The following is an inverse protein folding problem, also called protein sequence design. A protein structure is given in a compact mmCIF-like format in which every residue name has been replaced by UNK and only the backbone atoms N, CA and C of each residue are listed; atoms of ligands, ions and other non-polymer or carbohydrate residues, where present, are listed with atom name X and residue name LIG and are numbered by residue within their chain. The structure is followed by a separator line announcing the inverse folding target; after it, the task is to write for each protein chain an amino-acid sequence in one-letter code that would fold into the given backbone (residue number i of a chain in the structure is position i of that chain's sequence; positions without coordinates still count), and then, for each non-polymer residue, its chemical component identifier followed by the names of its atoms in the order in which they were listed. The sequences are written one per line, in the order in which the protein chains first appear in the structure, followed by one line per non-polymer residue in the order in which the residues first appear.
data_IF_436086999846
#
_entry.id   IF_436086999846
#
_cell.length_a   1.000
_cell.length_b   1.000
_cell.length_c   1.000
_cell.angle_alpha   90.00
_cell.angle_beta   90.00
_cell.angle_gamma   90.00
#
_symmetry.space_group_name_H-M   'P 1'
#
loop_
_entity.id
_entity.type
_entity.pdbx_description
1 polymer ?
#
# COMPACT_ATOMS: atom_id res chain seq x y z
N UNK A 1 7.64 -17.02 -2.04
CA UNK A 1 6.62 -16.11 -1.66
C UNK A 1 5.55 -16.82 -1.92
N UNK A 2 4.48 -16.36 -1.42
CA UNK A 2 3.33 -16.68 -1.24
C UNK A 2 2.48 -15.16 -1.82
N UNK A 3 1.53 -15.70 -2.89
CA UNK A 3 0.87 -14.55 -3.20
C UNK A 3 -0.07 -14.25 -3.55
N UNK A 4 -1.27 -13.55 -2.49
CA UNK A 4 -2.68 -13.80 -2.29
C UNK A 4 -3.19 -12.52 -2.70
N UNK A 5 -4.00 -13.03 -3.63
CA UNK A 5 -4.86 -11.94 -4.54
C UNK A 5 -6.32 -11.17 -4.22
N UNK A 6 -6.41 -9.84 -4.08
CA UNK A 6 -7.54 -9.63 -3.30
C UNK A 6 -8.86 -9.18 -4.29
N UNK A 7 -9.51 -8.56 -3.73
CA UNK A 7 -10.68 -7.79 -4.63
C UNK A 7 -10.74 -7.16 -5.42
N UNK A 8 -9.40 -6.33 -5.46
CA UNK A 8 -9.53 -5.51 -7.12
C UNK A 8 -8.10 -6.10 -7.71
N UNK A 9 -8.71 -6.23 -9.19
CA UNK A 9 -7.45 -7.14 -9.98
C UNK A 9 -6.43 -6.37 -9.96
N UNK A 10 -5.38 -6.86 -10.14
CA UNK A 10 -3.65 -6.30 -10.15
C UNK A 10 -3.08 -6.02 -8.75
N UNK A 11 -3.86 -5.78 -7.88
CA UNK A 11 -3.51 -5.29 -5.95
C UNK A 11 -2.87 -6.96 -5.72
N UNK A 12 -2.23 -6.73 -4.94
CA UNK A 12 -1.86 -8.46 -4.08
C UNK A 12 -1.16 -8.33 -2.66
N UNK A 13 -1.57 -9.15 -1.78
CA UNK A 13 -0.79 -9.27 -0.62
C UNK A 13 0.66 -10.23 -1.10
N UNK A 14 1.82 -10.06 -0.40
CA UNK A 14 2.71 -11.06 -0.36
C UNK A 14 3.11 -11.36 0.90
N UNK A 15 3.44 -12.89 0.97
CA UNK A 15 3.55 -13.37 2.12
C UNK A 15 5.13 -13.79 1.89
N UNK A 16 5.97 -13.41 2.60
CA UNK A 16 6.97 -14.24 2.55
C UNK A 16 7.74 -15.24 3.37
N UNK A 17 8.67 -15.76 3.51
CA UNK A 17 8.52 -17.07 4.18
C UNK A 17 9.70 -16.53 5.09
N UNK A 18 9.33 -16.18 6.06
CA UNK A 18 10.28 -16.44 7.19
C UNK A 18 10.80 -17.37 8.01
N UNK A 19 12.00 -17.42 7.99
CA UNK A 19 12.49 -18.40 9.40
C UNK A 19 13.10 -18.02 10.34
N UNK A 20 12.93 -17.72 11.47
CA UNK A 20 13.17 -18.01 13.00
C UNK A 20 13.84 -18.88 13.80
N UNK A 21 14.83 -18.18 14.24
CA UNK A 21 15.73 -19.14 14.98
C UNK A 21 16.27 -18.49 16.31
N UNK A 22 17.20 -18.60 17.23
CA UNK A 22 17.85 -17.88 18.70
C UNK A 22 18.26 -16.48 18.25
N UNK A 23 18.89 -16.43 16.66
CA UNK A 23 19.46 -15.05 16.56
C UNK A 23 18.31 -13.71 16.24
N UNK A 24 17.12 -14.64 16.19
CA UNK A 24 15.88 -13.99 15.25
C UNK A 24 15.36 -14.20 14.04
N UNK A 25 15.59 -13.43 12.99
CA UNK A 25 14.74 -13.75 11.96
C UNK A 25 15.99 -13.25 10.95
N UNK A 26 15.39 -14.29 9.45
CA UNK A 26 15.53 -14.45 7.88
C UNK A 26 14.61 -13.86 7.23
N UNK A 27 14.73 -13.39 5.97
CA UNK A 27 13.92 -13.70 4.90
C UNK A 27 13.93 -12.78 3.76
N UNK A 28 13.79 -13.43 2.82
CA UNK A 28 14.17 -12.66 1.05
C UNK A 28 13.18 -11.95 1.23
N UNK A 29 13.60 -10.56 1.35
CA UNK A 29 12.48 -9.36 1.08
C UNK A 29 11.88 -9.14 -0.35
N UNK A 30 12.66 -9.49 -0.89
CA UNK A 30 12.78 -9.44 -2.75
C UNK A 30 13.09 -10.15 -3.39
N UNK A 31 12.64 -10.33 -4.68
CA UNK A 31 13.49 -11.13 -5.91
C UNK A 31 12.62 -11.04 -6.89
N UNK A 32 13.38 -10.45 -7.88
CA UNK A 32 13.07 -9.92 -9.27
C UNK A 32 12.45 -11.10 -9.66
N UNK A 33 13.29 -12.60 -9.99
CA UNK A 33 12.82 -13.77 -10.56
C UNK A 33 11.25 -13.77 -9.77
N UNK A 34 11.13 -14.24 -8.59
CA UNK A 34 10.01 -14.76 -8.21
C UNK A 34 8.80 -13.83 -8.60
N UNK A 35 8.98 -12.22 -8.22
CA UNK A 35 8.13 -11.36 -8.37
C UNK A 35 7.77 -11.46 -10.22
N UNK A 36 8.47 -11.63 -10.71
CA UNK A 36 8.05 -11.70 -11.97
C UNK A 36 7.63 -12.53 -12.82
N UNK A 37 7.37 -13.57 -12.25
CA UNK A 37 7.14 -15.10 -12.11
C UNK A 37 5.92 -15.26 -11.56
N UNK A 38 5.36 -14.32 -9.97
CA UNK A 38 4.28 -14.91 -9.52
C UNK A 38 2.99 -13.63 -9.64
N UNK A 39 3.61 -12.31 -9.83
CA UNK A 39 2.93 -11.05 -9.84
C UNK A 39 2.84 -10.48 -11.17
N UNK A 40 4.06 -9.79 -11.81
CA UNK A 40 4.31 -9.15 -13.19
C UNK A 40 5.28 -8.97 -13.55
N UNK A 41 6.08 -8.88 -14.61
CA UNK A 41 7.31 -8.12 -14.38
C UNK A 41 7.67 -6.93 -14.68
N UNK A 42 7.96 -6.54 -13.64
CA UNK A 42 8.14 -4.94 -13.28
C UNK A 42 9.29 -4.61 -12.50
N UNK A 43 10.56 -3.82 -13.06
CA UNK A 43 12.01 -3.18 -12.53
C UNK A 43 11.50 -2.02 -11.40
N UNK A 44 11.84 -2.74 -10.07
CA UNK A 44 12.23 -1.70 -9.07
C UNK A 44 12.92 -0.91 -9.25
N UNK A 45 13.14 0.48 -9.64
CA UNK A 45 15.01 2.02 -9.54
C UNK A 45 14.83 2.17 -8.78
N UNK A 46 13.39 2.21 -7.66
CA UNK A 46 14.01 3.44 -6.03
C UNK A 46 13.41 2.61 -5.12
N UNK A 47 14.36 2.92 -4.01
CA UNK A 47 13.53 2.39 -2.74
C UNK A 47 13.32 3.55 -1.90
N UNK A 48 12.67 3.40 -1.22
CA UNK A 48 11.78 4.85 -0.13
C UNK A 48 12.07 4.08 1.20
N UNK A 49 12.22 5.18 1.84
CA UNK A 49 12.16 4.26 3.58
C UNK A 49 11.43 5.80 4.68
N UNK A 50 10.56 5.93 5.43
CA UNK A 50 10.12 7.01 6.37
C UNK A 50 9.88 6.39 7.73
N UNK A 51 10.06 7.10 8.48
CA UNK A 51 9.63 6.91 9.89
C UNK A 51 8.54 7.70 10.00
N UNK A 52 7.62 7.27 10.91
CA UNK A 52 6.11 8.25 11.18
C UNK A 52 5.56 7.86 12.85
N UNK A 53 4.91 8.71 13.45
CA UNK A 53 4.37 7.93 14.78
C UNK A 53 2.62 8.19 14.52
N UNK A 54 2.45 7.34 15.65
CA UNK A 54 0.70 7.12 15.67
C UNK A 54 0.22 8.17 15.14
N UNK A 55 -1.31 8.03 14.29
CA UNK A 55 -2.10 9.10 14.20
C UNK A 55 -1.11 8.99 12.15
N UNK A 56 -0.45 9.27 12.44
CA UNK A 56 0.33 9.79 10.69
C UNK A 56 -0.46 9.52 9.43
N UNK A 57 -0.84 9.74 9.02
CA UNK A 57 -1.67 9.52 7.23
C UNK A 57 -0.82 10.28 6.37
N UNK A 58 -0.38 9.57 5.57
CA UNK A 58 0.13 9.79 4.10
C UNK A 58 -0.77 9.58 2.96
N UNK A 59 -1.07 10.27 1.93
CA UNK A 59 -1.90 10.01 0.86
C UNK A 59 -3.64 10.62 0.77
N UNK A 60 -4.11 10.12 -0.28
CA UNK A 60 -4.04 9.14 -1.12
C UNK A 60 -3.46 9.46 -2.35
N UNK A 61 -1.84 9.22 -2.56
CA UNK A 61 -1.38 9.69 -4.06
C UNK A 61 -0.80 8.78 -4.94
N UNK A 62 -0.31 9.43 -6.14
CA UNK A 62 -0.41 8.63 -7.50
C UNK A 62 0.62 9.65 -7.84
N UNK A 63 1.64 9.45 -9.13
CA UNK A 63 2.08 10.42 -10.16
C UNK A 63 1.48 9.61 -11.69
N UNK A 64 1.09 11.32 -12.06
CA UNK A 64 0.81 11.00 -13.63
C UNK A 64 1.64 10.75 -14.47
N UNK A 65 1.11 10.09 -15.60
CA UNK A 65 2.34 9.83 -17.14
C UNK A 65 2.88 10.93 -17.50
N UNK A 66 4.12 10.62 -17.71
CA UNK A 66 5.10 9.32 -17.95
C UNK A 66 5.83 8.74 -16.29
N UNK A 67 5.69 9.51 -15.59
CA UNK A 67 6.13 9.04 -14.37
C UNK A 67 5.15 8.13 -13.48
N UNK A 68 4.17 7.50 -13.86
CA UNK A 68 3.66 6.54 -12.87
C UNK A 68 4.15 5.34 -12.22
N UNK A 69 4.15 5.04 -10.94
CA UNK A 69 4.50 4.33 -10.21
C UNK A 69 3.91 3.08 -9.86
N UNK A 70 3.97 1.89 -10.24
CA UNK A 70 4.01 0.94 -8.97
C UNK A 70 4.97 0.96 -7.98
N UNK A 71 3.96 0.48 -6.75
CA UNK A 71 4.72 0.09 -5.10
C UNK A 71 4.64 -0.72 -4.86
N UNK A 72 5.99 -1.57 -3.89
CA UNK A 72 6.07 -3.12 -3.27
C UNK A 72 6.30 -2.40 -1.87
N UNK A 73 5.63 -2.43 -0.83
CA UNK A 73 5.36 -1.81 0.55
C UNK A 73 5.40 -2.81 1.39
N UNK A 74 6.61 -2.24 2.76
CA UNK A 74 6.06 -2.87 3.90
C UNK A 74 6.25 -2.21 4.77
N UNK A 75 5.93 -2.43 6.34
CA UNK A 75 6.16 -2.01 7.34
C UNK A 75 7.31 -3.15 7.92
N UNK A 76 8.37 -2.16 8.15
CA UNK A 76 9.65 -2.75 8.69
C UNK A 76 9.81 -2.56 10.46
N UNK A 77 8.79 -1.98 11.11
CA UNK A 77 8.62 -2.06 13.07
C UNK A 77 7.33 -1.07 12.74
N UNK A 78 6.82 -1.72 13.42
CA UNK A 78 5.31 -1.20 14.05
C UNK A 78 4.54 -1.61 13.06
N UNK A 79 3.20 -1.13 12.95
CA UNK A 79 2.51 -1.41 12.24
C UNK A 79 1.45 -0.27 11.22
N UNK A 80 1.25 -0.66 10.48
CA UNK A 80 0.38 0.57 9.45
C UNK A 80 -0.62 0.17 8.57
N UNK A 81 -2.06 0.58 8.35
CA UNK A 81 -3.09 0.32 7.66
C UNK A 81 -2.82 0.68 6.27
N UNK A 82 -2.54 0.00 5.06
CA UNK A 82 -1.87 0.74 3.91
C UNK A 82 -3.24 0.09 3.28
N UNK A 83 -3.60 1.13 2.07
CA UNK A 83 -4.41 1.41 1.52
C UNK A 83 -4.40 1.18 0.27
N UNK A 84 -4.91 0.64 -0.90
CA UNK A 84 -4.87 1.06 -2.41
C UNK A 84 -6.17 1.60 -2.62
N UNK A 85 -6.55 2.97 -3.67
CA UNK A 85 -8.15 2.98 -4.38
C UNK A 85 -7.79 2.91 -5.68
N UNK A 86 -8.75 1.90 -6.47
CA UNK A 86 -8.90 2.22 -8.11
C UNK A 86 -9.31 3.75 -8.56
N UNK A 87 -8.47 4.25 -9.43
CA UNK A 87 -8.90 5.49 -10.01
C UNK A 87 -8.43 5.43 -11.43
N UNK A 88 -8.63 4.19 -11.96
CA UNK A 88 -8.90 3.78 -13.50
C UNK A 88 -10.32 4.12 -13.96
N UNK A 89 -10.88 5.17 -14.57
CA UNK A 89 -12.19 5.29 -15.27
C UNK A 89 -12.32 4.41 -16.21
N UNK A 90 -13.76 3.93 -15.80
CA UNK A 90 -14.23 2.58 -16.27
C UNK A 90 -13.67 1.25 -16.18
N UNK A 91 -12.97 1.50 -15.36
CA UNK A 91 -12.79 0.42 -14.13
C UNK A 91 -14.28 -0.23 -13.29
N UNK A 92 -14.62 -1.40 -13.24
CA UNK A 92 -15.58 -1.81 -12.47
C UNK A 92 -15.15 -1.92 -10.78
N UNK A 93 -14.26 -1.42 -10.56
CA UNK A 93 -13.93 -1.37 -9.50
C UNK A 93 -13.42 0.48 -9.05
N UNK A 94 -13.79 1.05 -10.07
CA UNK A 94 -13.33 2.56 -9.66
C UNK A 94 -13.62 3.24 -8.61
N UNK A 95 -13.19 3.56 -8.05
CA UNK A 95 -13.37 3.98 -6.29
C UNK A 95 -13.50 3.30 -5.09
N UNK A 96 -13.45 1.88 -5.54
CA UNK A 96 -12.89 0.70 -4.26
C UNK A 96 -11.71 0.70 -3.94
N UNK A 97 -12.01 0.15 -2.40
CA UNK A 97 -10.11 0.21 -2.43
C UNK A 97 -10.21 -1.13 -2.05
N UNK A 98 -8.72 -1.49 -1.29
CA UNK A 98 -8.27 -2.56 -0.67
C UNK A 98 -7.30 -1.99 0.61
N UNK A 99 -7.72 -2.67 1.65
CA UNK A 99 -6.61 -2.50 2.80
C UNK A 99 -6.27 -3.54 3.49
N UNK A 100 -4.66 -3.46 3.53
CA UNK A 100 -3.93 -4.34 4.54
C UNK A 100 -3.52 -3.63 5.79
N UNK A 101 -3.46 -4.47 6.82
CA UNK A 101 -2.98 -4.17 7.88
C UNK A 101 -1.26 -4.78 7.63
N UNK A 102 -0.37 -3.76 7.53
CA UNK A 102 0.98 -4.58 7.75
C UNK A 102 1.69 -4.32 8.82
N UNK A 103 2.48 -5.07 9.04
CA UNK A 103 3.18 -5.56 10.50
C UNK A 103 5.04 -5.54 10.38
N UNK A 104 5.62 -5.21 11.15
CA UNK A 104 7.19 -4.99 11.35
C UNK A 104 6.92 -6.86 11.89
N UNK A 105 8.21 -7.38 12.02
CA UNK A 105 8.45 -8.48 12.80
C UNK A 105 8.91 -8.27 14.13
N UNK A 106 8.68 -7.22 14.53
CA UNK A 106 9.09 -6.81 15.99
C UNK A 106 7.84 -7.21 17.05
N UNK A 107 8.23 -6.94 18.58
CA UNK A 107 7.02 -7.36 19.08
C UNK A 107 5.89 -6.00 19.44
N UNK A 108 5.80 -5.20 18.58
CA UNK A 108 4.28 -4.17 18.62
C UNK A 108 4.25 -4.71 17.52
N UNK A 109 4.56 -4.87 16.50
CA UNK A 109 3.74 -5.23 15.32
C UNK A 109 3.26 -6.78 15.45
N UNK A 110 3.46 -7.65 16.31
CA UNK A 110 3.16 -8.68 16.46
C UNK A 110 1.71 -8.49 17.50
N UNK A 111 1.73 -7.50 18.51
CA UNK A 111 0.76 -7.16 19.33
C UNK A 111 -0.45 -6.55 18.66
N UNK A 112 -0.42 -5.84 18.02
CA UNK A 112 -1.01 -5.21 16.94
C UNK A 112 -1.71 -6.20 15.79
N UNK A 113 -1.04 -7.09 16.06
CA UNK A 113 -1.71 -8.11 14.81
C UNK A 113 -2.57 -9.03 15.35
N UNK A 114 -2.09 -9.28 16.43
CA UNK A 114 -3.28 -10.14 17.11
C UNK A 114 -4.81 -9.94 17.60
N UNK A 115 -4.61 -8.53 18.04
CA UNK A 115 -5.44 -7.73 18.15
C UNK A 115 -6.34 -7.71 17.32
N UNK A 116 -5.79 -7.83 16.04
CA UNK A 116 -6.84 -7.70 14.40
C UNK A 116 -6.87 -9.15 14.10
N UNK A 117 -6.26 -10.26 14.33
CA UNK A 117 -6.75 -11.39 14.16
C UNK A 117 -7.68 -11.69 14.94
N UNK A 118 -7.33 -11.42 16.00
CA UNK A 118 -9.00 -11.60 17.30
C UNK A 118 -10.37 -11.23 16.45
N UNK A 119 -9.90 -9.37 15.71
CA UNK A 119 -11.30 -9.45 15.41
C UNK A 119 -11.50 -9.60 13.64
N UNK A 120 -10.97 -10.32 13.06
CA UNK A 120 -11.06 -11.65 11.86
C UNK A 120 -12.00 -12.83 12.59
N UNK A 121 -11.04 -13.17 12.96
CA UNK A 121 -11.95 -14.30 14.01
C UNK A 121 -13.44 -14.26 13.93
N UNK A 122 -13.91 -12.87 15.21
CA UNK A 122 -15.02 -13.08 15.27
C UNK A 122 -15.53 -12.67 14.03
N UNK A 123 -15.39 -12.32 13.28
CA UNK A 123 -15.92 -12.18 11.81
C UNK A 123 -15.79 -13.24 10.60
N UNK A 124 -15.46 -14.27 11.06
CA UNK A 124 -15.34 -15.88 10.47
C UNK A 124 -14.24 -15.55 9.52
N UNK A 125 -13.21 -14.32 9.71
CA UNK A 125 -12.17 -14.50 8.47
C UNK A 125 -10.71 -14.86 9.02
N UNK A 126 -10.33 -15.63 7.80
CA UNK A 126 -8.68 -16.13 8.37
C UNK A 126 -7.62 -15.04 8.98
N UNK A 127 -6.86 -15.45 9.80
CA UNK A 127 -5.92 -14.71 10.34
C UNK A 127 -5.19 -14.13 9.02
N UNK A 128 -4.18 -13.24 9.34
CA UNK A 128 -3.24 -12.67 8.55
C UNK A 128 -1.78 -12.86 9.41
N UNK A 129 -0.50 -12.82 8.58
CA UNK A 129 0.64 -13.29 8.43
C UNK A 129 1.28 -11.85 9.35
N UNK A 130 2.32 -11.80 10.29
CA UNK A 130 3.23 -10.70 10.42
C UNK A 130 4.24 -10.80 9.08
N UNK A 131 4.85 -9.55 9.01
CA UNK A 131 5.74 -9.05 7.73
C UNK A 131 4.97 -9.31 6.23
N UNK A 132 3.93 -8.93 6.09
CA UNK A 132 3.39 -9.12 4.95
C UNK A 132 3.69 -7.61 4.02
N UNK A 133 3.41 -8.20 2.45
CA UNK A 133 3.67 -6.92 1.64
C UNK A 133 2.85 -6.73 0.36
N UNK A 134 2.55 -5.32 0.70
CA UNK A 134 1.41 -5.39 -0.60
C UNK A 134 1.60 -4.28 -2.04
N UNK A 135 1.32 -4.93 -2.54
CA UNK A 135 1.77 -4.49 -4.49
C UNK A 135 0.32 -3.51 -4.68
N UNK A 136 0.79 -2.04 -5.19
CA UNK A 136 -0.48 -0.90 -5.34
C UNK A 136 0.52 -1.03 -6.84
N UNK A 137 -0.28 -1.55 -8.21
CA UNK A 137 -0.34 -1.44 -9.19
C UNK A 137 -0.40 -0.05 -9.93
N UNK A 138 0.11 0.56 -11.16
CA UNK A 138 -0.21 2.23 -11.44
C UNK A 138 -1.50 1.91 -11.61
N UNK A 139 -2.00 3.29 -11.64
CA UNK A 139 -3.40 3.64 -12.02
C UNK A 139 -3.96 3.43 -10.54
N UNK A 140 -3.74 3.14 -9.89
CA UNK A 140 -4.36 3.66 -7.91
C UNK A 140 -3.84 4.96 -7.53
N UNK A 141 -4.64 5.33 -6.54
CA UNK A 141 -4.46 6.48 -5.40
C UNK A 141 -3.59 5.24 -4.20
N UNK A 142 -2.68 5.57 -3.11
CA UNK A 142 -2.10 4.75 -2.52
C UNK A 142 -1.73 5.91 -1.41
N UNK A 143 -2.12 4.94 0.14
CA UNK A 143 -1.55 5.86 1.25
C UNK A 143 -1.79 4.69 2.24
N UNK A 144 -1.21 5.71 3.68
CA UNK A 144 -1.33 4.35 4.85
C UNK A 144 -1.63 5.13 5.97
N UNK A 145 -2.00 4.78 6.92
CA UNK A 145 -2.41 5.78 8.25
C UNK A 145 -1.01 4.41 9.53
N UNK A 146 -0.48 4.99 10.59
CA UNK A 146 0.57 4.56 11.31
C UNK A 146 -0.80 4.17 12.89
N UNK A 147 -0.68 2.60 12.64
CA UNK A 147 -1.38 2.22 14.61
C UNK A 147 -0.49 2.04 15.52
N UNK A 148 1.13 2.07 15.18
CA UNK A 148 1.64 1.62 16.55
C UNK A 148 1.90 2.94 17.02
N UNK A 149 3.07 2.86 17.99
CA UNK A 149 3.96 4.57 18.62
C UNK A 149 4.56 4.89 17.65
N UNK A 150 5.84 4.09 16.68
CA UNK A 150 5.91 4.47 15.44
C UNK A 150 6.32 3.13 14.48
N UNK A 151 6.22 3.74 13.46
CA UNK A 151 6.44 3.03 12.29
C UNK A 151 7.42 3.41 11.05
N UNK A 152 8.42 2.33 11.00
CA UNK A 152 9.14 2.49 9.68
C UNK A 152 8.57 1.90 8.55
N UNK A 153 8.30 2.69 7.58
CA UNK A 153 7.79 2.24 6.48
C UNK A 153 8.33 1.88 5.14
N UNK A 154 8.80 0.48 4.49
CA UNK A 154 10.02 1.06 3.46
C UNK A 154 9.02 0.82 2.36
N UNK A 155 9.06 1.07 0.37
CA UNK A 155 8.48 0.90 -0.50
C UNK A 155 9.73 0.65 -1.87
N UNK A 156 9.61 0.02 -2.66
CA UNK A 156 9.99 0.06 -3.85
C UNK A 156 9.45 0.36 -5.17
N UNK A 157 9.40 1.57 -5.85
CA UNK A 157 9.07 2.14 -7.04
C UNK A 157 10.05 1.56 -8.29
N UNK A 158 8.93 1.48 -9.32
CA UNK A 158 8.85 0.98 -10.32
C UNK A 158 9.68 2.08 -11.76
N UNK A 159 9.44 3.38 -10.86
CA UNK A 159 10.22 4.61 -11.70
C UNK A 159 10.08 5.97 -10.78
N UNK A 160 10.78 6.50 -11.41
CA UNK A 160 11.12 7.38 -10.23
C UNK A 160 10.45 8.66 -9.98
N UNK A 161 10.68 9.45 -8.69
CA UNK A 161 9.67 10.29 -8.03
C UNK A 161 10.08 11.49 -8.92
N UNK A 162 9.05 12.18 -9.41
CA UNK A 162 8.73 13.34 -10.16
C UNK A 162 7.53 14.32 -9.26
N UNK A 163 8.33 14.97 -8.80
CA UNK A 163 7.42 16.53 -7.89
C UNK A 163 6.00 16.78 -8.83
N UNK A 164 6.76 16.93 -10.59
CA UNK A 164 5.72 17.94 -11.08
C UNK A 164 4.28 16.99 -11.32
N UNK A 165 4.47 15.71 -11.55
CA UNK A 165 3.98 14.28 -11.90
C UNK A 165 2.77 14.06 -10.77
N UNK A 166 3.03 14.36 -9.59
CA UNK A 166 2.54 14.40 -8.33
C UNK A 166 0.64 14.44 -8.04
N UNK A 167 0.44 13.97 -7.73
CA UNK A 167 -1.10 14.20 -7.51
C UNK A 167 -1.48 13.28 -6.64
N UNK A 168 -3.03 13.37 -5.91
CA UNK A 168 -3.77 12.69 -5.12
C UNK A 168 -5.49 12.98 -4.92
N UNK A 169 -5.82 11.78 -4.17
CA UNK A 169 -7.20 12.18 -3.80
C UNK A 169 -7.30 12.28 -2.19
N UNK A 170 -8.33 13.00 -1.48
CA UNK A 170 -8.60 13.17 -0.05
C UNK A 170 -8.88 11.89 0.54
N UNK A 171 -7.37 11.38 1.35
CA UNK A 171 -7.30 10.39 2.43
C UNK A 171 -8.71 10.45 3.64
N UNK A 172 -9.61 11.62 3.37
CA UNK A 172 -10.08 11.62 4.61
C UNK A 172 -11.80 12.16 3.59
N UNK A 173 -12.00 11.68 2.56
CA UNK A 173 -13.53 11.23 1.72
C UNK A 173 -13.88 10.45 2.61
N UNK A 174 -15.17 10.71 2.95
CA UNK A 174 -15.86 9.39 3.44
C UNK A 174 -16.46 8.49 2.93
N UNK A 175 -17.09 8.88 1.48
CA UNK A 175 -17.19 8.62 0.30
C UNK A 175 -16.40 7.16 -0.18
N UNK A 176 -15.01 7.24 0.08
CA UNK A 176 -14.03 6.21 -0.30
C UNK A 176 -14.65 4.66 0.62
N UNK A 177 -15.22 5.11 1.75
CA UNK A 177 -15.27 4.24 2.92
C UNK A 177 -14.49 3.48 3.67
N UNK A 178 -13.31 3.89 3.84
CA UNK A 178 -12.19 3.58 4.23
C UNK A 178 -11.85 3.87 5.64
N UNK A 179 -12.13 2.76 6.09
CA UNK A 179 -12.29 2.21 7.90
C UNK A 179 -10.90 2.23 8.54
N UNK A 180 -10.21 4.32 8.60
CA UNK A 180 -8.74 4.02 8.76
C UNK A 180 -8.31 3.44 10.09
N UNK A 181 -9.34 3.06 11.26
CA UNK A 181 -9.32 2.67 12.28
C UNK A 181 -8.22 4.10 13.46
N UNK A 182 -8.19 5.12 12.99
CA UNK A 182 -7.50 6.34 13.40
C UNK A 182 -8.61 7.23 14.07
N UNK A 183 -8.72 7.71 15.43
CA UNK A 183 -9.97 8.14 15.89
C UNK A 183 -10.20 9.82 15.17
N UNK A 184 -11.36 10.28 15.42
CA UNK A 184 -11.44 11.88 14.53
C UNK A 184 -10.43 12.51 15.47
N UNK A 185 -9.57 13.36 14.77
CA UNK A 185 -9.16 14.16 15.51
C UNK A 185 -7.57 13.75 15.81
N UNK A 186 -7.09 12.63 15.85
CA UNK A 186 -6.13 11.95 16.09
C UNK A 186 -5.19 11.91 14.75
N UNK A 187 -5.61 11.95 13.74
CA UNK A 187 -4.84 11.92 12.53
C UNK A 187 -4.35 13.61 12.07
N UNK A 188 -2.90 12.88 11.49
CA UNK A 188 -2.47 13.74 11.52
C UNK A 188 -1.67 13.91 10.10
N UNK A 189 -1.91 15.03 9.42
CA UNK A 189 -1.92 15.04 7.61
C UNK A 189 -0.72 16.11 7.54
N UNK A 190 -0.33 16.18 6.96
CA UNK A 190 0.61 17.35 5.61
C UNK A 190 -0.46 18.24 5.06
N UNK A 191 0.33 19.08 5.41
CA UNK A 191 -0.50 20.64 4.18
C UNK A 191 -0.85 20.23 3.22
N UNK A 192 -0.30 19.82 1.99
CA UNK A 192 -0.53 19.15 1.11
C UNK A 192 -1.66 17.95 0.83
N UNK A 193 -1.66 17.33 2.13
CA UNK A 193 -2.68 16.00 2.49
C UNK A 193 -4.17 16.60 2.65
N UNK A 194 -4.49 17.56 3.06
CA UNK A 194 -5.41 18.15 3.40
C UNK A 194 -6.23 19.64 2.01
N UNK A 195 -5.31 19.52 0.77
CA UNK A 195 -5.70 19.99 -0.42
C UNK A 195 -6.23 19.29 -1.20
N UNK A 196 -6.09 17.94 -0.55
CA UNK A 196 -6.62 16.93 -2.33
C UNK A 196 -8.45 17.15 -2.17
N UNK A 197 -8.55 16.78 -3.52
CA UNK A 197 -10.10 16.67 -3.87
C UNK A 197 -10.76 15.56 -3.63
N UNK A 198 -11.70 15.47 -3.23
CA UNK A 198 -12.37 14.10 -2.90
C UNK A 198 -12.91 13.83 -4.47
N UNK A 199 -13.24 12.11 -3.90
CA UNK A 199 -12.87 10.91 -5.66
C UNK A 199 -14.24 12.17 -6.29
N UNK A 200 -15.45 12.12 -6.17
CA UNK A 200 -16.60 13.15 -6.91
C UNK A 200 -15.82 14.58 -7.81
N UNK A 201 -14.91 14.73 -7.17
CA UNK A 201 -14.55 16.07 -7.93
C UNK A 201 -13.18 15.91 -8.32
N UNK A 202 -12.55 14.83 -8.59
CA UNK A 202 -11.49 14.51 -8.79
C UNK A 202 -11.59 13.70 -10.32
N UNK A 203 -10.84 14.39 -11.64
CA UNK A 203 -11.05 14.26 -12.49
C UNK A 203 -9.58 12.91 -13.11
N UNK A 204 -9.46 11.73 -12.75
CA UNK A 204 -8.86 10.88 -13.02
C UNK A 204 -7.91 11.01 -14.43
N UNK A 205 -6.58 11.08 -13.88
CA UNK A 205 -5.90 10.87 -15.31
C UNK A 205 -5.85 9.64 -15.76
N UNK A 206 -6.48 8.87 -15.22
CA UNK A 206 -5.88 7.14 -15.55
C UNK A 206 -7.27 6.55 -16.15
N UNK A 207 -7.32 5.88 -17.13
CA UNK A 207 -8.35 4.80 -17.40
C UNK A 207 -8.55 3.46 -17.73
N UNK A 208 -9.23 2.53 -18.05
CA UNK A 208 -8.62 1.10 -17.60
C UNK A 208 -8.09 0.75 -19.24
N UNK A 209 -8.17 0.91 -20.25
CA UNK A 209 -7.68 1.28 -21.13
C UNK A 209 -6.32 1.37 -21.37
N UNK A 210 -5.70 2.35 -20.86
CA UNK A 210 -4.19 3.01 -21.20
C UNK A 210 -3.12 1.84 -20.66
N UNK A 211 -2.36 2.09 -21.47
CA UNK A 211 -1.03 1.37 -21.46
C UNK A 211 -0.26 2.14 -20.14
N UNK A 212 -0.11 1.74 -18.80
CA UNK A 212 0.46 2.44 -17.82
C UNK A 212 1.96 1.85 -17.74
N UNK A 213 2.23 0.86 -18.92
CA UNK A 213 3.67 0.08 -18.19
C UNK A 213 4.75 0.45 -19.50
N UNK A 214 4.27 1.23 -20.68
CA UNK A 214 5.12 1.35 -21.96
C UNK A 214 6.64 1.31 -22.07
N UNK A 215 7.05 1.26 -20.94
CA UNK A 215 8.95 1.59 -20.79
C UNK A 215 8.75 -0.28 -20.39
N UNK A 216 7.89 -1.27 -20.20
CA UNK A 216 7.90 -3.38 -19.88
C UNK A 216 7.49 -3.87 -21.27
N UNK A 217 7.36 -3.09 -22.12
CA UNK A 217 7.20 -3.73 -24.16
C UNK A 217 8.70 -3.60 -24.28
N UNK A 218 9.60 -2.98 -24.31
CA UNK A 218 10.54 -2.42 -25.09
C UNK A 218 12.09 -3.72 -24.64
N UNK A 219 11.38 -4.66 -23.71
CA UNK A 219 12.78 -5.84 -23.33
C UNK A 219 12.36 -7.28 -23.60
#
# INVERSE_FOLDING_TARGET
MEVIKTAIDGVVVISPKVFRDERGYFFESFSQREFDAKVRPVRFVQDNESMSTYGVMRGLHFQRMPYTQSKLVRCVKGAVLDVAVDIRKGSPTYGRHVSCLLTGLDEEGAQILDGYNERLKAQGSKPIAQGLQFFVPRGFAHGFAVLSETAVFQYKCDNFYAPQAEGGISIQDDSLGIEWTIPTGQAILSVKDTQHKCLRDFDSPFSIGMDLYPECQLQ
#
